data_IF_825705479381
#
_entry.id   IF_825705479381
#
_cell.length_a   1.000
_cell.length_b   1.000
_cell.length_c   1.000
_cell.angle_alpha   90.00
_cell.angle_beta   90.00
_cell.angle_gamma   90.00
#
_symmetry.space_group_name_H-M   'P 1'
#
loop_
_entity.id
_entity.type
_entity.pdbx_description
1 polymer ?
#
# COMPACT_ATOMS: atom_id res chain seq x y z
N UNK A 1 -10.99 -6.46 14.33
CA UNK A 1 -10.15 -8.19 14.19
C UNK A 1 -10.63 -9.12 13.22
N UNK A 2 -11.72 -9.14 12.57
CA UNK A 2 -11.88 -10.40 11.08
C UNK A 2 -11.24 -10.45 10.19
N UNK A 3 -10.51 -8.75 9.67
CA UNK A 3 -9.73 -9.38 8.65
C UNK A 3 -8.44 -9.80 8.64
N UNK A 4 -7.63 -9.87 9.77
CA UNK A 4 -6.47 -10.23 9.75
C UNK A 4 -6.51 -11.60 9.78
N UNK A 5 -7.47 -12.66 9.97
CA UNK A 5 -7.48 -13.92 10.35
C UNK A 5 -7.86 -14.39 8.94
N UNK A 6 -8.80 -13.78 7.85
CA UNK A 6 -9.18 -14.08 6.61
C UNK A 6 -7.90 -14.14 5.60
N UNK A 7 -6.90 -13.28 5.70
CA UNK A 7 -5.54 -13.06 5.30
C UNK A 7 -4.70 -14.59 5.94
N UNK A 8 -4.37 -14.74 6.62
CA UNK A 8 -3.64 -15.73 7.14
C UNK A 8 -3.78 -17.40 6.74
N UNK A 9 -5.12 -17.87 6.51
CA UNK A 9 -5.50 -18.87 5.71
C UNK A 9 -4.98 -19.54 4.36
N UNK A 10 -4.26 -18.86 3.70
CA UNK A 10 -4.32 -19.14 2.14
C UNK A 10 -2.96 -19.06 1.93
N UNK A 11 -1.98 -19.40 3.24
CA UNK A 11 -0.92 -19.37 2.58
C UNK A 11 -0.38 -20.67 1.91
N UNK A 12 -0.40 -21.83 3.16
CA UNK A 12 -0.72 -23.15 2.46
C UNK A 12 -1.01 -23.66 1.03
N UNK A 13 -2.30 -22.76 0.47
CA UNK A 13 -2.81 -23.08 -1.04
C UNK A 13 -2.06 -22.63 -1.91
N UNK A 14 -0.82 -21.44 -1.69
CA UNK A 14 -0.51 -20.65 -2.58
C UNK A 14 0.65 -21.56 -2.99
N UNK A 15 1.20 -22.42 -2.82
CA UNK A 15 2.60 -23.32 -3.01
C UNK A 15 1.59 -24.46 -3.80
N UNK A 16 2.28 -24.25 -5.10
CA UNK A 16 1.66 -25.27 -6.35
C UNK A 16 2.25 -26.07 -6.07
N UNK A 17 1.84 -27.39 -6.00
CA UNK A 17 1.97 -29.03 -5.87
C UNK A 17 2.03 -29.61 -7.55
N UNK A 18 3.13 -30.13 -7.26
CA UNK A 18 2.96 -30.75 -9.07
C UNK A 18 3.91 -30.23 -10.19
N UNK A 19 4.38 -28.85 -9.84
CA UNK A 19 5.31 -28.26 -10.68
C UNK A 19 6.96 -27.75 -10.59
N UNK A 20 7.56 -27.64 -11.15
CA UNK A 20 9.20 -27.69 -10.73
C UNK A 20 9.21 -26.51 -9.99
N UNK A 21 9.32 -26.25 -8.78
CA UNK A 21 9.41 -25.57 -7.80
C UNK A 21 11.18 -24.36 -8.26
N UNK A 22 10.70 -23.14 -8.61
CA UNK A 22 12.03 -22.52 -8.39
C UNK A 22 12.43 -21.97 -7.38
N UNK A 23 13.19 -22.87 -6.21
CA UNK A 23 13.28 -22.33 -4.84
C UNK A 23 14.80 -21.47 -4.54
N UNK A 24 14.96 -20.80 -5.95
CA UNK A 24 16.52 -20.22 -6.11
C UNK A 24 15.62 -18.89 -5.14
N UNK A 25 16.90 -18.24 -4.42
CA UNK A 25 17.00 -16.95 -3.62
C UNK A 25 16.00 -15.55 -4.38
N UNK A 26 15.84 -14.96 -3.88
CA UNK A 26 15.52 -13.66 -4.62
C UNK A 26 16.94 -13.17 -4.79
N UNK A 27 17.62 -13.01 -6.47
CA UNK A 27 18.42 -12.16 -6.91
C UNK A 27 18.41 -10.79 -7.14
N UNK A 28 18.87 -9.74 -6.49
CA UNK A 28 18.78 -8.81 -6.05
C UNK A 28 20.04 -8.16 -7.35
N UNK A 29 20.65 -8.87 -7.93
CA UNK A 29 21.84 -8.76 -9.04
C UNK A 29 20.78 -8.06 -10.34
N UNK A 30 19.72 -8.35 -10.25
CA UNK A 30 18.87 -8.70 -11.91
C UNK A 30 17.73 -7.40 -11.58
N UNK A 31 18.12 -6.74 -12.41
CA UNK A 31 16.90 -5.30 -12.63
C UNK A 31 15.70 -5.96 -12.65
N UNK A 32 15.00 -6.46 -12.82
CA UNK A 32 13.66 -6.93 -13.00
C UNK A 32 13.11 -7.28 -10.98
N UNK A 33 13.77 -7.93 -10.61
CA UNK A 33 13.80 -7.89 -9.32
C UNK A 33 14.02 -7.03 -8.28
N UNK A 34 14.71 -5.96 -8.33
CA UNK A 34 15.12 -5.15 -8.06
C UNK A 34 14.22 -4.08 -8.11
N UNK A 35 12.97 -4.08 -9.37
CA UNK A 35 12.07 -3.33 -10.05
C UNK A 35 10.50 -3.97 -9.04
N UNK A 36 10.89 -5.54 -8.82
CA UNK A 36 9.71 -5.83 -8.15
C UNK A 36 9.61 -5.63 -6.83
N UNK A 37 10.65 -6.33 -6.55
CA UNK A 37 10.86 -6.69 -4.95
C UNK A 37 11.47 -5.08 -3.79
N UNK A 38 11.61 -4.29 -4.73
CA UNK A 38 12.25 -2.83 -4.00
C UNK A 38 11.56 -1.84 -4.41
N UNK A 39 11.34 -1.39 -5.79
CA UNK A 39 10.98 0.21 -6.55
C UNK A 39 8.89 -0.17 -6.12
N UNK A 40 8.80 -1.19 -6.53
CA UNK A 40 7.42 -0.97 -6.27
C UNK A 40 6.54 -0.72 -5.08
N UNK A 41 7.12 -1.20 -3.77
CA UNK A 41 6.63 -1.52 -2.76
C UNK A 41 6.68 0.20 -2.27
N UNK A 42 8.12 1.03 -2.67
CA UNK A 42 8.50 2.04 -2.52
C UNK A 42 7.63 2.85 -3.25
N UNK A 43 7.07 2.47 -4.24
CA UNK A 43 6.36 3.96 -5.26
C UNK A 43 4.83 3.76 -4.39
N UNK A 44 4.42 2.59 -3.92
CA UNK A 44 3.08 2.69 -3.46
C UNK A 44 2.89 3.27 -2.06
N UNK A 45 4.00 3.01 -1.26
CA UNK A 45 4.29 3.82 0.34
C UNK A 45 4.72 5.46 -0.39
N UNK A 46 4.91 5.78 -1.77
CA UNK A 46 5.04 7.18 -1.70
C UNK A 46 3.73 7.86 -2.15
N UNK A 47 3.07 7.08 -2.92
CA UNK A 47 1.70 7.42 -4.02
C UNK A 47 0.94 7.51 -2.52
N UNK A 48 1.03 6.30 -1.67
CA UNK A 48 0.19 6.29 -0.41
C UNK A 48 0.08 7.65 0.92
N UNK A 49 1.57 8.13 0.77
CA UNK A 49 1.79 9.28 1.69
C UNK A 49 1.09 10.08 0.84
N UNK A 50 1.11 10.64 -0.34
CA UNK A 50 0.81 11.66 -1.16
C UNK A 50 -0.30 11.84 -1.59
N UNK A 51 -1.54 10.56 -1.58
CA UNK A 51 -3.11 10.39 -0.95
C UNK A 51 -2.87 10.93 0.02
N UNK A 52 -2.77 10.37 1.31
CA UNK A 52 -2.93 10.52 2.58
C UNK A 52 -2.89 12.39 2.77
N UNK A 53 -1.76 12.53 2.38
CA UNK A 53 -1.30 14.22 2.79
C UNK A 53 -2.43 14.95 2.03
N UNK A 54 -2.54 14.60 0.62
CA UNK A 54 -3.03 15.69 -0.01
C UNK A 54 -4.77 15.87 -0.25
N UNK A 55 -5.09 14.45 -0.43
CA UNK A 55 -6.82 14.30 -0.76
C UNK A 55 -7.45 14.72 0.37
N UNK A 56 -6.94 14.17 2.08
CA UNK A 56 -7.61 14.58 2.87
C UNK A 56 -7.41 16.21 3.14
N UNK A 57 -7.92 16.76 2.64
CA UNK A 57 -8.29 18.44 2.52
C UNK A 57 -9.02 18.63 3.74
N UNK A 58 -8.29 18.95 5.04
CA UNK A 58 -9.44 19.80 6.22
C UNK A 58 -10.73 20.37 5.58
N UNK A 59 -11.98 19.56 6.06
CA UNK A 59 -13.08 20.28 5.51
C UNK A 59 -13.34 21.45 6.52
N UNK A 60 -12.91 20.82 7.57
CA UNK A 60 -12.90 22.19 8.52
C UNK A 60 -12.44 23.44 8.08
N UNK A 61 -11.22 23.75 7.19
CA UNK A 61 -10.71 25.03 7.50
C UNK A 61 -11.79 25.79 6.38
N UNK A 62 -12.84 25.20 5.43
CA UNK A 62 -13.87 25.78 4.93
C UNK A 62 -14.79 26.12 5.54
N UNK A 63 -14.51 25.31 6.55
CA UNK A 63 -16.41 25.63 7.32
C UNK A 63 -15.76 26.33 8.90
N UNK A 64 -14.77 26.60 9.00
CA UNK A 64 -14.32 27.81 9.61
C UNK A 64 -14.07 29.18 9.51
N UNK A 65 -13.92 29.60 7.78
CA UNK A 65 -13.93 30.16 7.05
C UNK A 65 -15.58 30.86 6.88
N UNK A 66 -16.25 30.28 6.67
CA UNK A 66 -17.38 30.41 6.50
C UNK A 66 -18.54 30.97 8.01
N UNK A 67 -17.82 30.05 9.23
CA UNK A 67 -18.35 30.87 10.31
C UNK A 67 -17.78 31.91 11.03
N UNK A 68 -16.47 32.25 10.76
CA UNK A 68 -16.22 33.71 10.94
C UNK A 68 -16.92 34.97 9.92
N UNK A 69 -16.72 34.56 8.56
CA UNK A 69 -17.79 35.35 7.77
C UNK A 69 -19.14 35.98 8.23
N UNK A 70 -19.99 34.24 9.10
CA UNK A 70 -20.94 34.42 9.39
C UNK A 70 -21.41 35.63 10.73
N UNK A 71 -20.28 35.27 11.15
CA UNK A 71 -20.35 36.25 12.57
C UNK A 71 -19.49 37.52 12.95
N UNK A 72 -19.55 38.12 11.33
CA UNK A 72 -19.06 39.50 11.12
C UNK A 72 -20.10 40.31 10.56
#
# INVERSE_FOLDING_TARGET
MGLIAIAYQNVYAQIPTGTPRTDKPIDLSTTSDIIIYLVLPLVVIVLGIFWWFFYKKPKNKKAEEKRKESNK
#
